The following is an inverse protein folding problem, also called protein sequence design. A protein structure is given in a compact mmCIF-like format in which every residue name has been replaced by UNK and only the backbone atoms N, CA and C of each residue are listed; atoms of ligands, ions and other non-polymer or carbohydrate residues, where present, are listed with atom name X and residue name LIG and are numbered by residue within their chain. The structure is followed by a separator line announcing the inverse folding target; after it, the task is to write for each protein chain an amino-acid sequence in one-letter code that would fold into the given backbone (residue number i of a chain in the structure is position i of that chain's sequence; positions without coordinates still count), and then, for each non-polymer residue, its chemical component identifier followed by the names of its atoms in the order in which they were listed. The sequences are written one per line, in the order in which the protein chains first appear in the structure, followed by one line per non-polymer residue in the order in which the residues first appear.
data_IF_281040834950
#
_entry.id   IF_281040834950
#
_cell.length_a   1.000
_cell.length_b   1.000
_cell.length_c   1.000
_cell.angle_alpha   90.00
_cell.angle_beta   90.00
_cell.angle_gamma   90.00
#
_symmetry.space_group_name_H-M   'P 1'
#
loop_
_entity.id
_entity.type
_entity.pdbx_description
1 polymer ?
#
# COMPACT_ATOMS: atom_id res chain seq x y z
N UNK A 1 3.04 -15.03 -6.47
CA UNK A 1 3.01 -16.19 -6.96
C UNK A 1 3.10 -16.47 -8.26
N UNK A 2 3.32 -17.69 -8.51
CA UNK A 2 3.49 -18.09 -10.02
C UNK A 2 2.40 -19.20 -10.34
N UNK A 3 1.07 -19.03 -10.83
CA UNK A 3 0.25 -20.33 -11.14
C UNK A 3 -0.31 -20.66 -12.72
N UNK A 4 -0.47 -21.78 -13.24
CA UNK A 4 -1.20 -22.10 -14.16
C UNK A 4 -2.62 -22.06 -14.20
N UNK A 5 -3.07 -22.28 -14.92
CA UNK A 5 -4.45 -22.07 -15.65
C UNK A 5 -5.30 -22.88 -14.41
N UNK A 6 -4.38 -23.99 -14.49
CA UNK A 6 -4.97 -25.54 -14.03
C UNK A 6 -4.89 -25.35 -12.35
N UNK A 7 -5.81 -25.99 -11.85
CA UNK A 7 -5.86 -25.37 -10.09
C UNK A 7 -4.83 -25.83 -9.19
N UNK A 8 -4.36 -26.55 -9.54
CA UNK A 8 -3.60 -27.75 -8.64
C UNK A 8 -1.97 -27.43 -8.45
N UNK A 9 -0.91 -27.34 -9.14
CA UNK A 9 0.48 -27.16 -8.92
C UNK A 9 1.09 -26.21 -9.54
N UNK A 10 2.12 -25.97 -8.57
CA UNK A 10 2.77 -24.76 -10.19
C UNK A 10 3.67 -25.76 -11.15
N UNK A 11 4.40 -24.77 -11.90
CA UNK A 11 5.02 -25.68 -12.97
C UNK A 11 6.38 -26.01 -12.35
N UNK A 12 6.70 -26.74 -13.13
CA UNK A 12 8.05 -27.68 -12.52
C UNK A 12 8.92 -26.81 -13.10
N UNK A 13 10.20 -26.68 -12.09
CA UNK A 13 11.25 -25.98 -12.21
C UNK A 13 11.31 -24.20 -12.15
N UNK A 14 10.08 -23.62 -11.27
CA UNK A 14 9.58 -22.62 -11.36
C UNK A 14 10.71 -21.60 -10.93
N UNK A 15 10.80 -20.39 -11.48
CA UNK A 15 11.90 -19.53 -10.84
C UNK A 15 11.35 -18.35 -10.81
N UNK A 16 11.74 -17.06 -10.46
CA UNK A 16 11.42 -15.66 -10.29
C UNK A 16 12.40 -15.54 -9.83
N UNK A 17 12.66 -14.03 -10.62
CA UNK A 17 13.85 -13.25 -11.05
C UNK A 17 13.65 -11.86 -10.46
N UNK A 18 14.70 -10.93 -9.60
CA UNK A 18 14.16 -9.46 -9.35
C UNK A 18 14.93 -8.56 -9.91
N UNK A 19 15.08 -7.78 -10.77
CA UNK A 19 15.73 -6.40 -11.12
C UNK A 19 16.20 -5.67 -10.64
N UNK A 20 17.13 -4.80 -9.89
CA UNK A 20 17.38 -3.63 -9.85
C UNK A 20 17.77 -2.44 -10.67
N UNK A 21 17.07 -1.44 -11.19
CA UNK A 21 17.41 -0.60 -12.13
C UNK A 21 18.56 -1.12 -13.52
N UNK A 22 18.11 -2.19 -13.88
CA UNK A 22 18.38 -3.14 -14.78
C UNK A 22 19.08 -4.02 -14.91
N UNK A 23 19.65 -4.19 -13.66
CA UNK A 23 20.77 -5.65 -12.93
C UNK A 23 19.93 -6.32 -12.76
N UNK A 24 20.71 -7.40 -12.36
CA UNK A 24 20.09 -8.86 -12.25
C UNK A 24 20.36 -8.63 -10.28
N UNK A 25 19.23 -8.34 -9.92
CA UNK A 25 19.46 -8.70 -8.22
C UNK A 25 19.62 -9.77 -7.15
N UNK A 26 18.55 -10.29 -7.99
CA UNK A 26 18.34 -12.13 -7.21
C UNK A 26 17.19 -12.82 -7.76
N UNK A 27 17.47 -13.66 -7.77
CA UNK A 27 16.86 -14.99 -8.07
C UNK A 27 16.12 -15.37 -6.36
N UNK A 28 14.58 -15.81 -6.95
CA UNK A 28 13.68 -15.25 -5.33
C UNK A 28 13.96 -17.11 -4.54
N UNK A 29 13.59 -16.97 -4.01
CA UNK A 29 13.13 -18.53 -3.14
C UNK A 29 12.04 -19.16 -3.25
N UNK A 30 11.84 -20.00 -3.97
CA UNK A 30 10.67 -20.75 -3.46
C UNK A 30 10.48 -20.84 -1.79
N UNK A 31 9.41 -20.70 -1.53
CA UNK A 31 8.76 -21.11 0.05
C UNK A 31 8.49 -22.14 0.48
N UNK A 32 7.53 -22.67 -0.88
CA UNK A 32 6.67 -24.21 -1.07
C UNK A 32 7.00 -24.47 -2.43
N UNK A 33 5.89 -25.86 -2.58
CA UNK A 33 6.07 -26.48 -3.80
C UNK A 33 4.65 -26.10 -4.28
N UNK A 34 3.72 -24.70 -3.40
CA UNK A 34 2.73 -23.90 -4.56
C UNK A 34 2.74 -23.06 -5.50
N UNK A 35 4.38 -22.42 -5.86
CA UNK A 35 4.41 -21.43 -6.89
C UNK A 35 4.39 -20.32 -5.95
N UNK A 36 4.87 -20.05 -4.43
CA UNK A 36 4.94 -18.68 -4.19
C UNK A 36 6.25 -18.85 -4.16
N UNK A 37 7.17 -17.57 -3.99
CA UNK A 37 8.15 -16.95 -3.83
C UNK A 37 8.11 -15.52 -3.18
N UNK A 38 9.34 -16.17 -1.96
CA UNK A 38 9.69 -14.58 -1.15
C UNK A 38 10.63 -14.16 -1.34
N UNK A 39 10.33 -12.55 -1.10
CA UNK A 39 11.80 -11.66 -0.78
C UNK A 39 12.90 -12.64 0.06
N UNK A 40 14.07 -12.51 -0.34
CA UNK A 40 15.41 -12.75 0.36
C UNK A 40 15.33 -11.67 1.66
N UNK A 41 15.51 -12.15 2.73
CA UNK A 41 16.20 -11.01 3.87
C UNK A 41 17.37 -10.14 3.61
N UNK A 42 17.86 -10.87 2.85
CA UNK A 42 19.07 -10.21 2.75
C UNK A 42 19.17 -8.98 1.69
N UNK A 43 18.05 -8.77 0.75
CA UNK A 43 17.67 -7.78 -0.17
C UNK A 43 17.03 -6.54 0.40
N UNK A 44 17.38 -5.60 0.17
CA UNK A 44 16.81 -4.05 0.73
C UNK A 44 16.39 -3.52 -0.38
N UNK A 45 14.76 -3.34 -0.67
CA UNK A 45 14.42 -2.41 -1.43
C UNK A 45 14.64 -0.53 -1.09
N UNK A 46 15.33 0.05 -2.25
CA UNK A 46 15.90 1.03 -2.35
C UNK A 46 14.37 2.21 -2.25
N UNK A 47 14.29 3.09 -2.22
CA UNK A 47 13.88 4.17 -2.29
C UNK A 47 14.32 4.96 -3.57
N UNK A 48 13.53 5.18 -4.34
CA UNK A 48 13.96 6.12 -5.79
C UNK A 48 14.72 4.69 -6.68
N UNK A 49 14.86 4.09 -6.83
CA UNK A 49 15.29 2.96 -7.51
C UNK A 49 14.26 2.07 -8.38
N UNK A 50 14.18 1.38 -9.30
CA UNK A 50 13.48 0.66 -10.13
C UNK A 50 13.85 -1.01 -10.36
N UNK A 51 12.56 -1.59 -10.07
CA UNK A 51 12.36 -2.59 -10.42
C UNK A 51 11.55 -3.39 -11.21
N UNK A 52 12.05 -4.84 -11.43
CA UNK A 52 10.95 -5.47 -12.50
C UNK A 52 11.13 -7.17 -12.06
N UNK A 53 10.16 -7.79 -12.18
CA UNK A 53 10.34 -9.29 -11.91
C UNK A 53 10.29 -9.88 -13.35
N UNK A 54 11.13 -10.84 -13.93
CA UNK A 54 10.78 -12.13 -14.47
C UNK A 54 10.40 -13.11 -13.39
N UNK A 55 9.43 -14.19 -14.31
CA UNK A 55 9.08 -15.49 -13.87
C UNK A 55 9.54 -16.45 -15.25
N UNK A 56 9.46 -17.57 -14.73
CA UNK A 56 9.08 -18.77 -15.87
C UNK A 56 9.09 -20.12 -15.49
N UNK A 57 8.68 -20.94 -15.54
CA UNK A 57 8.63 -22.30 -15.84
C UNK A 57 8.10 -23.38 -16.77
N UNK A 58 8.57 -24.40 -16.99
CA UNK A 58 8.95 -25.43 -17.50
C UNK A 58 6.86 -25.90 -18.22
N UNK A 59 7.71 -25.24 -19.79
CA UNK A 59 6.18 -25.37 -20.66
C UNK A 59 5.31 -24.05 -20.59
N UNK A 60 5.53 -23.38 -20.08
CA UNK A 60 4.93 -22.13 -19.99
C UNK A 60 5.49 -20.88 -20.51
N UNK A 61 4.83 -19.91 -20.91
CA UNK A 61 5.72 -18.53 -21.74
C UNK A 61 5.89 -17.53 -20.08
N UNK A 62 7.04 -17.34 -20.52
CA UNK A 62 7.81 -16.26 -19.21
C UNK A 62 6.95 -15.03 -19.21
N UNK A 63 6.61 -14.87 -18.15
CA UNK A 63 5.80 -13.90 -17.09
C UNK A 63 7.01 -12.80 -16.72
N UNK A 64 6.67 -11.18 -17.25
CA UNK A 64 7.10 -10.31 -16.69
C UNK A 64 6.79 -9.03 -16.43
N UNK A 65 6.83 -8.15 -15.67
CA UNK A 65 6.42 -7.42 -15.12
C UNK A 65 6.92 -5.97 -16.09
N UNK A 66 6.23 -4.76 -15.86
CA UNK A 66 6.63 -3.35 -16.06
C UNK A 66 8.09 -3.07 -15.49
N UNK A 67 8.62 -2.03 -15.86
CA UNK A 67 9.33 -1.22 -15.01
C UNK A 67 8.57 -0.74 -13.96
N UNK A 68 8.61 -0.94 -12.12
CA UNK A 68 8.41 0.49 -11.39
C UNK A 68 9.37 0.96 -10.79
N UNK A 69 9.33 2.25 -10.54
CA UNK A 69 9.73 2.78 -9.56
C UNK A 69 9.75 2.78 -8.45
N UNK A 70 10.25 2.79 -6.81
CA UNK A 70 9.75 3.01 -6.06
C UNK A 70 9.66 4.27 -5.69
N UNK A 71 8.82 4.94 -5.07
CA UNK A 71 8.65 6.66 -4.85
C UNK A 71 9.80 6.64 -3.61
N UNK A 72 10.45 7.91 -3.67
CA UNK A 72 11.40 8.01 -2.61
C UNK A 72 10.48 8.62 -1.34
N UNK A 73 10.76 8.07 -0.25
CA UNK A 73 10.32 8.93 0.91
C UNK A 73 9.68 10.33 1.14
N UNK A 74 8.70 10.95 1.09
CA UNK A 74 8.11 12.30 1.57
C UNK A 74 7.67 11.85 3.31
N UNK A 75 8.47 13.23 4.04
CA UNK A 75 8.38 12.98 5.54
C UNK A 75 7.39 14.21 5.72
N UNK A 76 6.79 13.98 6.89
CA UNK A 76 6.12 14.88 7.47
C UNK A 76 6.36 15.88 7.89
N UNK A 77 5.89 16.67 7.32
CA UNK A 77 6.49 18.28 8.32
C UNK A 77 6.16 18.90 9.29
N UNK A 78 4.94 18.91 9.93
CA UNK A 78 4.30 19.27 10.97
C UNK A 78 3.17 18.41 11.46
N UNK A 79 2.66 18.34 12.48
CA UNK A 79 1.34 17.88 13.07
C UNK A 79 1.03 18.69 14.71
N UNK A 80 -0.35 19.23 13.81
CA UNK A 80 -0.66 20.09 15.06
C UNK A 80 -2.12 19.12 16.04
N UNK A 81 -2.00 18.72 16.86
CA UNK A 81 -3.27 18.14 17.91
C UNK A 81 -4.23 19.13 18.52
N UNK A 82 -5.17 18.98 18.51
CA UNK A 82 -6.28 20.01 19.06
C UNK A 82 -7.17 18.96 19.76
N UNK A 83 -7.58 18.77 20.75
CA UNK A 83 -8.35 17.85 21.43
C UNK A 83 -9.39 18.95 21.69
N UNK A 84 -10.48 18.40 21.50
CA UNK A 84 -12.23 19.19 21.51
C UNK A 84 -12.47 18.84 23.02
N UNK A 85 -13.64 19.27 23.46
CA UNK A 85 -14.21 19.12 24.84
C UNK A 85 -15.55 17.68 24.33
N UNK A 86 -15.63 17.55 23.39
CA UNK A 86 -17.14 16.49 23.26
C UNK A 86 -16.36 15.06 22.62
N UNK A 87 -14.91 15.10 22.98
CA UNK A 87 -14.50 13.97 22.69
C UNK A 87 -13.54 13.20 21.29
N UNK A 88 -13.67 14.04 20.88
CA UNK A 88 -13.16 14.50 19.16
C UNK A 88 -11.82 14.94 19.64
N UNK A 89 -10.65 13.88 18.77
CA UNK A 89 -9.61 14.91 18.28
C UNK A 89 -9.73 14.66 17.07
N UNK A 90 -9.04 16.55 16.75
CA UNK A 90 -8.64 17.11 15.67
C UNK A 90 -6.85 16.77 15.06
N UNK A 91 -6.35 16.53 14.02
CA UNK A 91 -5.19 16.47 13.83
C UNK A 91 -5.11 17.54 12.46
N UNK A 92 -4.17 18.26 12.46
CA UNK A 92 -3.76 18.71 11.49
C UNK A 92 -2.21 18.46 11.03
N UNK A 93 -2.24 17.74 9.89
CA UNK A 93 -1.17 17.72 9.54
C UNK A 93 -0.32 17.70 8.43
N UNK A 94 0.59 17.90 8.05
CA UNK A 94 1.31 18.52 6.41
C UNK A 94 2.22 18.24 5.85
N UNK A 95 2.77 17.95 4.73
CA UNK A 95 3.96 17.45 4.16
C UNK A 95 4.49 18.27 2.55
N UNK A 96 5.17 18.02 1.71
CA UNK A 96 5.79 19.35 1.24
C UNK A 96 5.92 17.95 -0.28
N UNK A 97 5.27 18.40 -1.21
CA UNK A 97 4.96 17.35 -2.25
C UNK A 97 6.51 18.01 -2.71
N UNK A 98 6.78 16.82 -4.25
CA UNK A 98 7.85 16.95 -5.00
C UNK A 98 7.62 17.62 -6.27
N UNK A 99 7.93 18.97 -6.76
CA UNK A 99 7.06 19.15 -8.34
C UNK A 99 7.82 18.75 -9.37
N UNK A 100 6.59 18.92 -10.11
CA UNK A 100 7.10 18.36 -11.72
C UNK A 100 6.82 16.59 -11.43
N UNK A 101 6.64 15.90 -10.81
CA UNK A 101 6.57 14.67 -11.38
C UNK A 101 4.14 14.51 -10.73
N UNK A 102 3.39 13.40 -10.73
CA UNK A 102 2.13 13.01 -10.74
C UNK A 102 2.98 12.07 -9.28
N UNK A 103 2.46 12.48 -8.61
CA UNK A 103 2.67 11.54 -7.18
C UNK A 103 1.52 11.66 -6.38
N UNK A 104 1.91 10.13 -6.11
CA UNK A 104 0.33 9.27 -5.25
C UNK A 104 0.84 9.29 -3.77
N UNK A 105 -0.70 9.30 -3.16
CA UNK A 105 -0.65 9.03 -1.83
C UNK A 105 -1.46 8.17 -0.71
N UNK A 106 -1.18 7.69 0.26
CA UNK A 106 -2.36 7.27 0.97
C UNK A 106 -1.88 7.73 2.75
N UNK A 107 -2.98 8.17 3.23
CA UNK A 107 -3.03 8.38 5.02
C UNK A 107 -3.74 7.41 5.63
N UNK A 108 -2.66 6.78 6.84
CA UNK A 108 -3.27 6.11 7.51
C UNK A 108 -3.08 6.71 8.55
N UNK A 109 -4.31 6.28 9.56
CA UNK A 109 -4.40 6.74 10.91
C UNK A 109 -4.20 5.28 11.73
N UNK A 110 -3.47 4.78 12.38
CA UNK A 110 -3.25 3.53 13.85
C UNK A 110 -3.74 4.27 14.85
N UNK A 111 -4.66 4.05 15.55
CA UNK A 111 -4.83 4.30 17.43
C UNK A 111 -4.36 3.32 18.48
N UNK A 112 -3.78 3.48 19.66
CA UNK A 112 -3.34 2.31 20.07
C UNK A 112 -4.20 3.05 21.67
N UNK A 113 -4.37 2.19 22.77
CA UNK A 113 -4.53 2.05 23.83
C UNK A 113 -3.25 2.32 25.08
N UNK A 114 -3.68 2.15 26.59
CA UNK A 114 -2.64 2.42 27.38
C UNK A 114 -1.36 1.10 27.12
N UNK A 115 -2.40 0.66 26.92
CA UNK A 115 -1.71 -0.65 26.91
C UNK A 115 -0.34 -1.38 25.23
N UNK A 116 -0.70 -0.25 24.86
CA UNK A 116 0.15 -0.46 23.40
C UNK A 116 -1.04 -1.13 22.18
N UNK A 117 -2.21 -1.95 22.67
CA UNK A 117 -3.17 -2.34 22.03
C UNK A 117 -3.64 -1.55 20.97
N UNK A 118 -3.82 -2.32 19.71
CA UNK A 118 -4.39 -1.79 17.80
C UNK A 118 -5.83 -1.30 18.58
N UNK A 119 -6.08 -0.30 18.15
CA UNK A 119 -7.89 -0.07 18.53
C UNK A 119 -8.39 0.07 17.30
N UNK A 120 -7.63 0.45 16.37
CA UNK A 120 -8.29 0.31 15.06
C UNK A 120 -9.27 -1.04 14.54
N UNK A 121 -10.28 -0.92 14.09
CA UNK A 121 -11.16 -2.11 13.87
C UNK A 121 -10.63 -3.48 13.96
N UNK A 122 -10.51 -4.38 15.21
CA UNK A 122 -10.38 -5.66 15.29
C UNK A 122 -10.28 -6.83 13.65
N UNK A 123 -11.15 -6.29 12.41
CA UNK A 123 -11.67 -6.80 11.68
C UNK A 123 -10.55 -7.18 10.06
N UNK A 124 -9.57 -6.15 10.84
CA UNK A 124 -9.05 -6.24 9.73
C UNK A 124 -7.17 -6.03 9.97
N UNK A 125 -7.28 -7.35 10.10
CA UNK A 125 -5.80 -8.44 10.40
C UNK A 125 -4.93 -8.41 9.57
N UNK A 126 -4.85 -7.13 8.40
CA UNK A 126 -3.33 -7.54 7.19
C UNK A 126 -3.49 -5.47 7.01
N UNK A 127 -2.45 -5.22 6.31
CA UNK A 127 -2.17 -3.75 6.24
C UNK A 127 -2.61 -3.72 4.68
N UNK A 128 -3.96 -3.54 5.15
CA UNK A 128 -4.55 -2.99 3.40
C UNK A 128 -5.24 -1.70 3.48
N UNK A 129 -3.73 -1.24 2.54
CA UNK A 129 -4.66 0.45 2.31
C UNK A 129 -6.07 0.77 1.43
N UNK A 130 -6.79 0.96 1.80
CA UNK A 130 -7.97 1.70 1.24
C UNK A 130 -7.91 2.08 0.11
N UNK A 131 -8.29 1.03 -0.60
CA UNK A 131 -8.76 1.49 -2.10
C UNK A 131 -9.14 2.84 -2.44
N UNK A 132 -10.35 3.48 -1.90
CA UNK A 132 -10.96 4.94 -1.95
C UNK A 132 -10.28 5.19 -1.08
N UNK A 133 -8.94 4.96 -0.92
CA UNK A 133 -8.28 6.41 -0.05
C UNK A 133 -7.30 7.04 -0.89
N UNK A 134 -6.74 6.17 -2.10
CA UNK A 134 -5.22 6.94 -2.55
C UNK A 134 -5.84 7.97 -3.03
N UNK A 135 -4.89 8.76 -3.52
CA UNK A 135 -5.12 9.54 -4.09
C UNK A 135 -4.04 10.78 -4.52
N UNK A 136 -3.86 11.53 -6.01
CA UNK A 136 -2.95 12.06 -6.72
C UNK A 136 -2.46 13.33 -5.88
N UNK A 137 -1.29 14.03 -6.34
CA UNK A 137 -0.83 15.67 -6.26
C UNK A 137 -1.33 16.52 -7.05
N UNK A 138 -2.30 15.93 -8.20
CA UNK A 138 -2.68 17.03 -9.16
C UNK A 138 -3.46 18.16 -8.63
N UNK A 139 -3.84 18.70 -7.58
CA UNK A 139 -4.51 20.13 -6.87
C UNK A 139 -3.16 20.62 -6.01
N UNK A 140 -2.11 19.82 -5.99
CA UNK A 140 -1.14 20.96 -4.99
C UNK A 140 0.15 20.19 -5.20
N UNK A 141 0.83 19.71 -6.68
CA UNK A 141 1.77 19.67 -7.10
C UNK A 141 3.01 20.61 -6.97
N UNK A 142 3.73 20.13 -6.10
CA UNK A 142 4.94 21.26 -5.52
C UNK A 142 4.98 22.10 -4.42
N UNK A 143 3.67 21.98 -3.72
CA UNK A 143 2.80 22.59 -2.64
C UNK A 143 3.34 21.82 -1.20
N UNK A 144 3.02 22.43 -0.27
CA UNK A 144 2.87 21.87 0.97
C UNK A 144 1.37 21.73 0.93
N UNK A 145 0.75 19.97 1.17
CA UNK A 145 -0.44 19.50 1.26
C UNK A 145 -0.76 19.94 3.07
N UNK A 146 -2.10 19.94 3.55
CA UNK A 146 -2.68 20.00 4.35
C UNK A 146 -3.46 18.93 4.66
N UNK A 147 -3.69 18.27 5.76
CA UNK A 147 -4.78 17.57 5.77
C UNK A 147 -5.10 17.42 7.45
N UNK A 148 -6.75 17.32 7.76
CA UNK A 148 -7.07 17.68 8.82
C UNK A 148 -8.01 16.01 8.89
N UNK A 149 -7.30 15.42 10.16
CA UNK A 149 -7.69 13.94 10.69
C UNK A 149 -8.83 14.25 11.68
N UNK A 150 -9.67 13.94 11.69
CA UNK A 150 -10.64 13.58 13.29
C UNK A 150 -10.96 12.05 13.45
N UNK A 151 -10.79 11.91 14.68
CA UNK A 151 -11.00 10.80 15.16
C UNK A 151 -12.02 10.48 16.94
N UNK A 152 -12.79 9.89 17.15
CA UNK A 152 -13.10 9.78 18.45
C UNK A 152 -12.08 9.47 19.82
N UNK A 153 -12.23 9.91 20.57
CA UNK A 153 -11.26 9.95 21.95
C UNK A 153 -11.39 8.78 22.26
N UNK A 154 -12.76 7.79 22.26
CA UNK A 154 -12.81 6.36 22.50
C UNK A 154 -13.48 5.56 21.39
N UNK A 155 -13.13 4.18 21.60
CA UNK A 155 -13.62 3.35 20.95
C UNK A 155 -14.16 2.81 21.47
N UNK A 156 -15.04 1.80 20.64
CA UNK A 156 -16.14 1.20 21.78
C UNK A 156 -15.88 0.05 21.43
N UNK A 157 -15.49 -1.71 21.69
CA UNK A 157 -15.50 -2.78 21.64
C UNK A 157 -16.23 -3.58 22.70
N UNK A 158 -17.36 -4.53 22.42
CA UNK A 158 -17.57 -5.08 23.40
C UNK A 158 -18.70 -4.44 24.33
N UNK A 159 -19.10 -3.17 23.84
CA UNK A 159 -20.07 -2.08 24.96
C UNK A 159 -18.86 -1.36 26.37
N UNK A 160 -17.41 -1.89 25.93
CA UNK A 160 -16.23 -0.85 26.34
C UNK A 160 -16.19 0.03 25.78
N UNK A 161 -16.11 1.49 26.82
CA UNK A 161 -15.25 2.34 26.01
C UNK A 161 -13.83 2.26 26.46
N UNK A 162 -12.92 2.21 24.87
CA UNK A 162 -11.58 1.96 25.11
C UNK A 162 -10.83 3.67 25.15
N UNK A 163 -9.86 4.16 25.55
CA UNK A 163 -9.49 5.13 25.59
C UNK A 163 -7.87 5.22 24.80
N UNK A 164 -8.02 6.13 23.53
CA UNK A 164 -7.38 6.04 22.97
C UNK A 164 -5.86 7.20 23.61
N UNK A 165 -4.92 6.30 23.66
CA UNK A 165 -3.47 6.93 24.48
C UNK A 165 -2.83 7.65 23.36
N UNK A 166 -1.84 6.62 21.68
CA UNK A 166 -1.56 6.89 21.05
C UNK A 166 -2.01 7.22 20.00
N UNK A 167 -1.60 7.66 18.91
CA UNK A 167 -2.01 7.98 17.44
C UNK A 167 -0.61 8.08 16.84
N UNK A 168 -1.04 7.01 15.52
CA UNK A 168 0.32 7.42 14.79
C UNK A 168 -0.66 7.21 13.05
N UNK A 169 0.60 7.73 12.68
CA UNK A 169 -0.60 8.77 11.27
C UNK A 169 0.80 8.29 10.21
N UNK A 170 0.70 7.39 9.31
CA UNK A 170 1.35 7.02 8.19
C UNK A 170 1.35 7.53 6.73
N UNK A 171 2.01 8.33 6.32
CA UNK A 171 2.38 8.74 4.79
C UNK A 171 2.69 7.64 4.13
N UNK A 172 2.26 7.30 2.96
CA UNK A 172 2.54 6.60 2.22
C UNK A 172 2.42 7.09 0.86
N UNK A 173 4.09 6.93 0.33
CA UNK A 173 4.11 7.48 -1.38
C UNK A 173 4.01 6.00 -2.11
N UNK A 174 3.02 6.66 -3.00
CA UNK A 174 2.87 5.21 -3.49
C UNK A 174 3.51 5.37 -5.16
N UNK A 175 4.37 4.11 -5.72
CA UNK A 175 4.41 4.24 -7.36
C UNK A 175 3.17 4.26 -8.04
N UNK A 176 3.29 4.45 -9.35
CA UNK A 176 1.95 4.92 -10.08
C UNK A 176 1.25 3.68 -10.22
N UNK A 177 2.13 2.64 -10.32
CA UNK A 177 1.25 0.91 -10.91
C UNK A 177 0.42 0.22 -9.47
N UNK A 178 1.07 0.94 -8.12
CA UNK A 178 0.15 1.00 -7.63
C UNK A 178 -1.20 1.51 -7.30
N UNK A 179 -0.53 2.76 -7.49
CA UNK A 179 -2.03 3.95 -7.18
C UNK A 179 -3.14 2.83 -8.66
N UNK A 180 -2.30 2.87 -9.30
CA UNK A 180 -3.57 2.39 -10.44
C UNK A 180 -3.89 1.31 -10.31
N UNK A 181 -3.17 0.05 -10.17
CA UNK A 181 -4.30 -1.17 -9.06
C UNK A 181 -5.10 -0.57 -8.03
N UNK A 182 -5.14 0.23 -6.96
CA UNK A 182 -6.09 0.56 -6.16
C UNK A 182 -7.15 1.35 -6.89
N UNK A 183 -6.82 2.19 -7.90
CA UNK A 183 -8.02 3.15 -8.40
C UNK A 183 -8.85 2.03 -9.20
N UNK A 184 -8.31 0.98 -10.05
CA UNK A 184 -9.07 -0.09 -11.22
C UNK A 184 -10.15 -0.74 -10.07
N UNK A 185 -9.00 -1.12 -8.43
CA UNK A 185 -9.61 -2.03 -7.61
C UNK A 185 -11.79 -1.27 -7.09
N UNK A 186 -11.30 -0.14 -6.59
CA UNK A 186 -12.17 0.82 -6.14
C UNK A 186 -13.30 1.01 -7.40
N UNK A 187 -13.13 1.02 -8.65
CA UNK A 187 -13.78 1.47 -9.88
C UNK A 187 -14.45 0.09 -10.38
N UNK A 188 -14.24 -0.99 -9.86
CA UNK A 188 -14.25 -2.43 -10.32
C UNK A 188 -15.76 -3.15 -8.88
N UNK A 189 -15.03 -2.45 -7.77
CA UNK A 189 -15.84 -2.73 -6.54
C UNK A 189 -17.40 -2.26 -6.70
N UNK A 190 -17.43 -0.60 -7.47
CA UNK A 190 -17.91 -0.13 -7.37
C UNK A 190 -19.15 -0.33 -8.56
N UNK A 191 -18.97 -1.22 -9.33
CA UNK A 191 -19.63 -1.82 -10.60
C UNK A 191 -20.73 -2.83 -9.57
N UNK A 192 -20.31 -3.89 -8.25
CA UNK A 192 -21.32 -4.67 -8.19
C UNK A 192 -22.32 -3.55 -7.36
N UNK A 193 -22.52 -2.52 -7.12
CA UNK A 193 -24.01 -1.72 -6.78
C UNK A 193 -24.80 -1.29 -8.03
N UNK A 194 -24.01 -1.42 -9.19
CA UNK A 194 -25.22 -1.53 -10.86
C UNK A 194 -24.75 -2.80 -11.24
N UNK A 195 -25.90 -4.27 -11.46
CA UNK A 195 -25.80 -5.13 -11.90
C UNK A 195 -25.56 -4.73 -13.54
N UNK A 196 -25.97 -2.92 -14.22
CA UNK A 196 -26.08 -2.98 -15.24
C UNK A 196 -24.80 -2.72 -16.61
N UNK A 197 -23.56 -2.31 -15.49
CA UNK A 197 -22.19 -1.44 -15.34
C UNK A 197 -21.63 -3.15 -16.17
N UNK A 198 -21.00 -3.02 -17.18
CA UNK A 198 -20.00 -4.09 -17.39
C UNK A 198 -18.66 -3.90 -16.30
N UNK A 199 -18.42 -4.88 -16.09
CA UNK A 199 -17.35 -5.23 -15.10
C UNK A 199 -15.85 -4.26 -15.64
N UNK A 200 -15.56 -3.31 -14.36
CA UNK A 200 -14.33 -2.61 -15.04
C UNK A 200 -12.89 -3.42 -14.87
N UNK A 201 -12.33 -3.37 -15.72
CA UNK A 201 -10.87 -4.02 -15.96
C UNK A 201 -10.50 -3.50 -14.60
N UNK A 202 -9.64 -4.63 -14.05
CA UNK A 202 -8.41 -4.50 -12.65
C UNK A 202 -7.43 -4.23 -13.28
N UNK A 203 -6.18 -3.30 -13.04
CA UNK A 203 -5.48 -2.91 -13.95
C UNK A 203 -4.10 -4.01 -13.22
N UNK A 204 -3.37 -4.46 -14.26
CA UNK A 204 -2.09 -5.50 -14.37
C UNK A 204 -1.14 -4.80 -14.70
N UNK A 205 -0.06 -4.61 -14.50
CA UNK A 205 1.50 -4.75 -15.27
C UNK A 205 2.26 -5.74 -15.06
N UNK A 206 1.62 -7.04 -15.60
CA UNK A 206 2.57 -8.18 -15.88
C UNK A 206 1.71 -8.39 -16.91
N UNK A 207 2.92 -8.67 -18.13
CA UNK A 207 3.10 -9.48 -19.90
C UNK A 207 2.65 -10.89 -19.22
N UNK A 208 1.41 -11.78 -19.76
CA UNK A 208 1.86 -12.54 -20.12
C UNK A 208 0.85 -13.54 -19.06
N UNK A 209 0.24 -12.63 -18.17
CA UNK A 209 -0.29 -13.13 -16.80
C UNK A 209 -0.89 -12.16 -15.75
N UNK A 210 -1.31 -12.13 -14.92
CA UNK A 210 -1.99 -11.22 -14.17
C UNK A 210 -1.51 -11.45 -12.90
N UNK A 211 -1.12 -9.46 -12.67
CA UNK A 211 -1.05 -9.52 -11.20
C UNK A 211 -0.60 -7.47 -11.11
N UNK A 212 0.18 -7.51 -9.62
CA UNK A 212 0.70 -6.71 -10.14
C UNK A 212 1.99 -6.16 -9.09
N UNK A 213 3.02 -5.66 -9.79
CA UNK A 213 4.29 -5.38 -9.01
C UNK A 213 4.04 -3.68 -8.94
N UNK A 214 3.92 -3.56 -7.37
CA UNK A 214 3.80 -1.96 -6.71
C UNK A 214 4.75 -2.09 -6.00
N UNK A 215 5.08 -0.54 -5.35
CA UNK A 215 6.20 -0.10 -4.40
C UNK A 215 5.53 0.94 -3.73
N UNK A 216 5.69 0.94 -2.50
CA UNK A 216 5.78 2.30 -1.11
C UNK A 216 6.92 2.69 -0.65
N UNK A 217 6.73 3.59 -0.17
CA UNK A 217 7.83 4.28 0.86
C UNK A 217 6.93 5.29 1.81
N UNK A 218 7.39 4.87 3.17
CA UNK A 218 6.30 5.78 4.45
C UNK A 218 7.40 6.29 5.23
N UNK A 219 6.59 6.90 5.74
CA UNK A 219 7.30 7.80 7.06
C UNK A 219 6.22 8.33 7.80
N UNK A 220 6.34 8.33 9.37
CA UNK A 220 5.32 8.11 10.14
C UNK A 220 5.36 8.90 11.26
N UNK A 221 4.47 9.33 11.50
CA UNK A 221 4.66 10.38 13.22
C UNK A 221 3.44 9.96 14.19
N UNK A 222 4.08 9.59 15.38
CA UNK A 222 3.47 9.33 16.45
C UNK A 222 3.02 10.23 17.44
N UNK A 223 1.80 10.30 17.94
CA UNK A 223 1.27 11.08 18.99
C UNK A 223 0.54 10.70 20.03
N UNK A 224 1.52 10.83 21.34
CA UNK A 224 1.15 10.66 23.04
C UNK A 224 -0.14 11.61 22.79
N UNK A 225 -1.45 11.09 23.51
CA UNK A 225 -2.55 11.85 24.13
C UNK A 225 -2.32 11.37 25.77
N UNK A 226 -2.46 12.72 26.85
CA UNK A 226 -2.65 13.07 27.87
C UNK A 226 -3.71 13.41 28.35
#
# INVERSE_FOLDING_TARGET
GLFDDSPQLPPDNASCIIYEDGILSKELAAIQQDGTFELPTDIKITAGSTYYLTASGDGLPDIYTENIQIPNVIFWKNAIVRDTVDGEITIEVSFDDTPGKNNYYVIKMDKYDQGGELLTNLSLSEPFIDPSSVFSDLDFDGKTHKVILKTPRYEYFMNEAIRTHQIQIVLFSLSKELYSFFNSLNKFESTFSDPTLENYPIYSNVKNGYGILGGFSTDTITIELF
#
